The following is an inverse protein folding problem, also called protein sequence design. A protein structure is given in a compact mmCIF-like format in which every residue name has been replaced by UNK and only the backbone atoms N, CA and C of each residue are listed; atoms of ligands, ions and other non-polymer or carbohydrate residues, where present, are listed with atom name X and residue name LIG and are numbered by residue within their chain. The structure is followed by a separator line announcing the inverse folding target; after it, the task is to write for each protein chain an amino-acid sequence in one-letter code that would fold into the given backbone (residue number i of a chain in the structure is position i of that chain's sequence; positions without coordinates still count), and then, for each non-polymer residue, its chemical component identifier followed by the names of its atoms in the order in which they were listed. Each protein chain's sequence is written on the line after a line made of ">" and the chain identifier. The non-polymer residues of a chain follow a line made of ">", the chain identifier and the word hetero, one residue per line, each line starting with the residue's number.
data_IF_885687957031
#
_entry.id   IF_885687957031
#
_cell.length_a   1.000
_cell.length_b   1.000
_cell.length_c   1.000
_cell.angle_alpha   90.00
_cell.angle_beta   90.00
_cell.angle_gamma   90.00
#
_symmetry.space_group_name_H-M   'P 1'
#
loop_
_entity.id
_entity.type
_entity.pdbx_description
1 polymer ?
#
# COMPACT_ATOMS: atom_id res chain seq x y z
N UNK A 1 4.94 6.90 -21.28
CA UNK A 1 4.77 7.39 -20.03
C UNK A 1 3.91 6.47 -19.12
N UNK A 2 2.74 6.33 -19.52
CA UNK A 2 1.69 5.76 -18.77
C UNK A 2 2.25 4.36 -18.29
N UNK A 3 3.39 3.65 -18.76
CA UNK A 3 3.79 2.43 -18.08
C UNK A 3 4.39 2.96 -16.31
N UNK A 4 5.07 3.84 -17.05
CA UNK A 4 6.57 4.37 -15.93
C UNK A 4 5.78 4.72 -14.55
N UNK A 5 4.99 5.58 -14.85
CA UNK A 5 4.00 6.21 -13.63
C UNK A 5 3.01 4.90 -13.18
N UNK A 6 2.69 3.58 -13.63
CA UNK A 6 1.93 2.56 -12.92
C UNK A 6 2.97 1.82 -12.21
N UNK A 7 4.13 1.66 -12.51
CA UNK A 7 5.26 0.57 -11.87
C UNK A 7 5.97 1.43 -10.97
N UNK A 8 5.97 2.85 -11.11
CA UNK A 8 5.98 4.05 -9.61
C UNK A 8 5.26 4.11 -8.88
N UNK A 9 3.76 3.71 -9.06
CA UNK A 9 2.46 4.25 -8.61
C UNK A 9 2.76 2.29 -7.53
N UNK A 10 2.73 1.20 -8.17
CA UNK A 10 2.85 0.13 -7.41
C UNK A 10 4.22 -0.04 -6.78
N UNK A 11 5.11 0.57 -7.00
CA UNK A 11 6.86 0.39 -5.81
C UNK A 11 6.05 1.17 -4.90
N UNK A 12 5.89 2.06 -4.99
CA UNK A 12 5.23 3.59 -3.71
C UNK A 12 4.43 2.99 -2.59
N UNK A 13 3.35 2.21 -3.19
CA UNK A 13 2.43 1.26 -2.30
C UNK A 13 3.09 -0.05 -1.74
N UNK A 14 3.53 -0.60 -2.35
CA UNK A 14 4.56 -1.69 -1.65
C UNK A 14 5.29 -1.27 -0.71
N UNK A 15 6.63 -0.20 -0.61
CA UNK A 15 7.06 0.66 0.13
C UNK A 15 6.18 0.88 1.62
N UNK A 16 5.10 1.41 1.23
CA UNK A 16 4.61 1.83 2.40
C UNK A 16 3.88 0.72 3.00
N UNK A 17 3.22 -0.19 2.04
CA UNK A 17 2.60 -1.37 2.95
C UNK A 17 3.61 -2.04 4.13
N UNK A 18 5.05 -1.95 3.58
CA UNK A 18 6.19 -2.90 4.25
C UNK A 18 6.47 -1.71 5.23
N UNK A 19 6.51 -0.40 5.21
CA UNK A 19 6.67 0.35 6.56
C UNK A 19 5.68 0.44 7.56
N UNK A 20 4.10 0.03 7.52
CA UNK A 20 3.00 -0.27 8.16
C UNK A 20 3.21 -1.87 8.56
N UNK A 21 3.84 -2.37 8.13
CA UNK A 21 3.99 -3.82 8.69
C UNK A 21 5.28 -3.95 10.07
N UNK A 22 6.34 -2.69 9.36
CA UNK A 22 7.61 -2.79 10.32
C UNK A 22 7.11 -2.26 11.45
N UNK A 23 5.97 -1.40 11.30
CA UNK A 23 5.54 -0.39 12.24
C UNK A 23 4.45 -1.65 13.34
N UNK A 24 3.71 -2.33 12.67
CA UNK A 24 2.71 -3.32 13.72
C UNK A 24 3.81 -4.62 14.28
N UNK A 25 4.64 -4.71 13.78
CA UNK A 25 5.89 -6.15 13.99
C UNK A 25 6.35 -5.30 15.38
N UNK A 26 6.85 -3.62 15.57
CA UNK A 26 7.22 -3.39 16.86
C UNK A 26 6.29 -2.85 18.06
N UNK A 27 5.09 -2.97 17.39
CA UNK A 27 3.84 -2.68 18.43
C UNK A 27 4.08 -0.84 18.21
N UNK A 28 4.71 -0.31 17.40
CA UNK A 28 4.06 1.01 17.60
C UNK A 28 2.92 1.76 17.11
N UNK A 29 1.94 1.76 17.92
CA UNK A 29 0.39 2.52 17.62
C UNK A 29 0.31 3.77 16.89
N UNK A 30 1.40 4.92 17.48
CA UNK A 30 1.18 5.65 16.42
C UNK A 30 1.53 6.09 15.22
N UNK A 31 2.80 5.16 15.30
CA UNK A 31 3.74 5.03 13.88
C UNK A 31 2.25 3.95 12.57
N UNK A 32 1.43 3.12 13.31
CA UNK A 32 0.90 2.58 12.30
C UNK A 32 -0.51 3.46 12.36
N UNK A 33 -1.02 4.46 13.00
CA UNK A 33 -1.95 5.43 12.99
C UNK A 33 -1.79 6.09 11.77
N UNK A 34 -0.99 6.71 11.79
CA UNK A 34 -0.36 7.79 10.78
C UNK A 34 0.74 6.91 9.25
N UNK A 35 0.77 5.67 9.83
CA UNK A 35 1.18 5.25 8.02
C UNK A 35 0.09 4.70 7.23
N UNK A 36 -0.90 4.02 8.59
CA UNK A 36 -2.35 3.87 7.87
C UNK A 36 -2.73 4.64 7.27
N UNK A 37 -3.12 6.04 7.79
CA UNK A 37 -3.42 7.01 7.03
C UNK A 37 -3.25 7.65 5.70
N UNK A 38 -1.92 7.58 6.00
CA UNK A 38 -0.99 7.74 4.70
C UNK A 38 -1.70 6.66 3.44
N UNK A 39 -1.12 5.49 4.03
CA UNK A 39 -1.98 4.26 2.97
C UNK A 39 -3.27 4.34 2.30
N UNK A 40 -4.10 4.99 2.76
CA UNK A 40 -5.31 5.58 2.56
C UNK A 40 -5.10 6.24 1.60
N UNK A 41 -4.67 7.48 1.51
CA UNK A 41 -4.18 8.24 0.47
C UNK A 41 -3.63 7.38 -0.77
N UNK A 42 -3.19 6.37 -1.42
CA UNK A 42 -1.95 6.12 -1.83
C UNK A 42 -3.16 5.53 -3.03
N UNK A 43 -2.83 6.01 -4.35
CA UNK A 43 -3.92 4.92 -5.20
C UNK A 43 -3.49 3.44 -5.22
N UNK A 44 -4.60 2.80 -4.73
CA UNK A 44 -4.54 1.27 -4.71
C UNK A 44 -4.26 0.77 -6.08
N UNK A 45 -3.19 -0.01 -6.15
CA UNK A 45 -2.82 -0.52 -7.32
C UNK A 45 -3.88 -1.60 -7.53
N UNK A 46 -4.90 -1.74 -9.33
CA UNK A 46 -5.69 -2.21 -9.90
C UNK A 46 -5.04 -3.80 -9.42
N UNK A 47 -5.82 -4.47 -8.30
CA UNK A 47 -5.68 -5.92 -8.04
C UNK A 47 -6.14 -6.63 -9.06
N UNK A 48 -4.97 -7.39 -9.90
CA UNK A 48 -5.55 -8.34 -11.09
C UNK A 48 -6.53 -9.90 -10.43
N UNK A 49 -6.09 -9.83 -9.10
CA UNK A 49 -7.08 -10.87 -8.25
C UNK A 49 -8.60 -10.35 -7.95
N UNK A 50 -8.76 -9.07 -7.74
CA UNK A 50 -9.99 -8.67 -6.71
C UNK A 50 -10.98 -9.10 -7.49
N UNK A 51 -10.71 -9.16 -9.29
CA UNK A 51 -11.74 -9.88 -10.06
C UNK A 51 -11.99 -11.91 -9.39
N UNK A 52 -11.34 -11.84 -9.31
CA UNK A 52 -11.78 -13.41 -9.57
C UNK A 52 -11.92 -14.00 -7.52
N UNK A 53 -11.60 -12.71 -6.56
CA UNK A 53 -12.75 -13.44 -5.66
C UNK A 53 -14.35 -12.97 -5.66
N UNK A 54 -14.80 -12.82 -6.35
CA UNK A 54 -16.20 -12.59 -6.82
C UNK A 54 -16.81 -12.84 -7.67
N UNK A 55 -15.88 -13.76 -8.64
CA UNK A 55 -16.43 -14.94 -9.57
C UNK A 55 -16.72 -16.26 -8.41
#
# INVERSE_FOLDING_TARGET
>A
MAITTRIRKKKQYRKAVLKLRAAIKRGDEEAIRIRREKLQKLPVPRQRYAREAQA
#
